data_IF_608443907488
#
_entry.id   IF_608443907488
#
_cell.length_a   1.000
_cell.length_b   1.000
_cell.length_c   1.000
_cell.angle_alpha   90.00
_cell.angle_beta   90.00
_cell.angle_gamma   90.00
#
_symmetry.space_group_name_H-M   'P 1'
#
loop_
_entity.id
_entity.type
_entity.pdbx_description
1 polymer ?
#
# COMPACT_ATOMS: atom_id res chain seq x y z
N UNK A 1 -11.96 1.05 10.91
CA UNK A 1 -12.32 1.29 10.09
C UNK A 1 -11.73 0.54 8.89
N UNK A 2 -11.22 -0.52 8.79
CA UNK A 2 -10.70 -1.35 7.87
C UNK A 2 -11.04 -1.57 6.39
N UNK A 3 -10.51 -1.81 5.37
CA UNK A 3 -10.74 -1.89 4.05
C UNK A 3 -11.15 -3.38 3.98
N UNK A 4 -12.95 -3.60 3.95
CA UNK A 4 -13.09 -4.75 3.72
C UNK A 4 -12.72 -5.71 2.54
N UNK A 5 -11.93 -5.32 1.97
CA UNK A 5 -11.69 -5.76 0.55
C UNK A 5 -10.28 -5.67 0.48
N UNK A 6 -9.61 -7.58 0.72
CA UNK A 6 -7.91 -7.24 0.72
C UNK A 6 -7.42 -7.04 -0.64
N UNK A 7 -6.24 -6.76 0.16
CA UNK A 7 -5.34 -6.01 -0.95
C UNK A 7 -5.97 -4.65 -2.17
N UNK A 8 -5.10 -3.56 -2.16
CA UNK A 8 -5.04 -2.57 -3.12
C UNK A 8 -4.18 -2.93 -4.19
N UNK A 9 -5.16 -3.26 -5.91
CA UNK A 9 -3.98 -3.97 -6.90
C UNK A 9 -3.90 -5.25 -6.52
N UNK A 10 -3.10 -6.04 -7.21
CA UNK A 10 -2.71 -7.51 -7.22
C UNK A 10 -2.98 -8.37 -6.28
N UNK A 11 -3.82 -9.35 -6.96
CA UNK A 11 -3.81 -10.50 -5.42
C UNK A 11 -3.49 -11.95 -6.61
N UNK A 12 -2.14 -12.61 -6.26
CA UNK A 12 -1.48 -13.31 -7.16
C UNK A 12 -2.40 -14.73 -6.96
N UNK A 13 -2.92 -14.73 -5.53
CA UNK A 13 -3.59 -16.12 -4.96
C UNK A 13 -4.53 -16.14 -6.15
N UNK A 14 -5.66 -15.32 -5.80
CA UNK A 14 -7.13 -15.03 -6.82
C UNK A 14 -6.85 -14.98 -7.85
N UNK A 15 -5.55 -14.81 -8.63
CA UNK A 15 -5.13 -13.96 -10.25
C UNK A 15 -6.28 -13.13 -10.66
N UNK A 16 -6.51 -12.21 -9.29
CA UNK A 16 -7.50 -11.01 -10.13
C UNK A 16 -6.87 -9.62 -9.65
N UNK A 17 -6.85 -8.61 -9.77
CA UNK A 17 -6.28 -7.30 -9.59
C UNK A 17 -8.29 -6.18 -9.52
N UNK A 18 -7.87 -5.73 -8.03
CA UNK A 18 -9.05 -4.83 -8.22
C UNK A 18 -8.54 -3.50 -8.05
N UNK A 19 -8.94 -1.97 -8.08
CA UNK A 19 -8.59 -0.97 -8.70
C UNK A 19 -9.73 0.41 -8.33
N UNK A 20 -9.31 0.86 -7.43
CA UNK A 20 -9.89 2.08 -6.76
C UNK A 20 -9.71 3.58 -7.38
N UNK A 21 -10.56 3.78 -7.74
CA UNK A 21 -10.99 5.06 -8.66
C UNK A 21 -10.20 5.07 -9.72
N UNK A 22 -9.92 3.84 -10.44
CA UNK A 22 -9.32 3.76 -11.53
C UNK A 22 -7.45 3.56 -11.83
N UNK A 23 -7.32 2.98 -9.58
CA UNK A 23 -5.89 2.46 -10.07
C UNK A 23 -5.32 3.55 -9.73
N UNK A 24 -4.97 4.54 -10.85
CA UNK A 24 -3.88 5.64 -11.06
C UNK A 24 -3.59 6.22 -9.80
N UNK A 25 -4.11 6.36 -8.65
CA UNK A 25 -4.15 7.49 -7.86
C UNK A 25 -2.46 6.97 -7.17
N UNK A 26 -2.17 7.72 -6.85
CA UNK A 26 -0.33 7.13 -6.09
C UNK A 26 -0.71 7.07 -4.62
N UNK A 27 -0.65 5.89 -3.95
CA UNK A 27 -0.38 5.17 -2.76
C UNK A 27 1.19 5.57 -1.98
N UNK A 28 0.44 5.89 -0.79
CA UNK A 28 2.39 5.30 0.47
C UNK A 28 1.72 3.87 0.59
N UNK A 29 2.83 3.07 0.07
CA UNK A 29 3.28 1.55 0.60
C UNK A 29 4.20 1.51 1.26
N UNK A 30 4.24 0.71 2.52
CA UNK A 30 5.32 -0.24 3.04
C UNK A 30 5.11 -1.22 3.85
N UNK A 31 6.21 -2.18 3.66
CA UNK A 31 6.41 -3.19 3.73
C UNK A 31 6.27 -4.00 5.77
N UNK A 32 5.47 -4.64 6.31
CA UNK A 32 5.50 -4.75 7.42
C UNK A 32 6.63 -4.46 8.24
N UNK A 33 8.01 -4.67 7.95
CA UNK A 33 9.14 -4.90 8.03
C UNK A 33 9.82 -3.91 7.93
N UNK A 34 9.60 -2.89 7.19
CA UNK A 34 10.27 -1.43 7.10
C UNK A 34 9.28 -0.31 7.91
N UNK A 35 8.08 -0.86 8.37
CA UNK A 35 7.34 -0.10 9.75
C UNK A 35 8.04 -0.74 10.96
N UNK A 36 7.93 -2.20 11.08
CA UNK A 36 8.67 -1.95 12.31
C UNK A 36 10.20 -1.75 12.38
N UNK A 37 10.97 -1.22 11.77
CA UNK A 37 12.05 -1.10 11.47
C UNK A 37 12.20 0.77 11.71
N UNK A 38 10.92 1.21 10.84
CA UNK A 38 10.71 2.96 11.16
C UNK A 38 10.32 2.94 12.59
N UNK A 39 9.77 1.81 13.19
CA UNK A 39 9.31 2.48 14.88
C UNK A 39 10.22 2.18 15.56
N UNK A 40 11.21 1.32 15.51
CA UNK A 40 12.61 0.98 16.04
C UNK A 40 13.55 1.69 16.14
N UNK A 41 13.69 2.33 15.02
CA UNK A 41 14.68 3.51 14.89
C UNK A 41 13.75 4.95 14.97
N UNK A 42 12.88 5.55 15.13
CA UNK A 42 12.08 6.22 15.83
C UNK A 42 12.10 6.38 17.75
N UNK A 43 12.26 5.44 17.74
CA UNK A 43 11.76 4.93 19.51
C UNK A 43 13.73 4.94 19.78
N UNK A 44 14.86 4.26 18.81
CA UNK A 44 16.12 4.27 19.35
C UNK A 44 16.88 4.99 19.34
N UNK A 45 16.43 6.44 19.65
CA UNK A 45 17.23 7.55 19.07
C UNK A 45 16.40 8.96 19.46
N UNK A 46 16.81 9.68 20.84
CA UNK A 46 15.99 10.50 21.49
C UNK A 46 15.49 11.43 20.69
N UNK A 47 16.59 11.92 20.26
CA UNK A 47 16.33 13.82 19.42
C UNK A 47 14.73 13.14 18.04
N UNK A 48 15.06 11.65 17.69
CA UNK A 48 13.83 11.62 16.67
C UNK A 48 12.96 11.17 17.61
N UNK A 49 12.71 10.88 18.74
CA UNK A 49 11.60 9.92 19.64
C UNK A 49 11.42 11.83 20.63
N UNK A 50 11.76 12.28 20.88
CA UNK A 50 11.45 13.72 21.00
C UNK A 50 10.53 14.95 20.29
N UNK A 51 10.97 14.89 19.03
CA UNK A 51 10.35 15.34 17.84
C UNK A 51 9.25 14.53 16.92
N UNK A 52 8.71 12.86 17.90
CA UNK A 52 7.96 12.58 17.53
C UNK A 52 7.19 12.76 18.37
N UNK A 53 7.04 13.05 19.82
CA UNK A 53 5.89 13.20 20.79
C UNK A 53 4.90 14.31 20.68
N UNK A 54 3.58 13.15 20.60
CA UNK A 54 2.65 13.98 20.17
C UNK A 54 2.16 14.42 18.80
N UNK A 55 3.14 13.80 17.44
CA UNK A 55 2.60 14.31 16.60
C UNK A 55 2.70 12.94 15.86
N UNK A 56 1.66 13.28 14.46
CA UNK A 56 1.17 12.15 13.64
C UNK A 56 2.76 11.71 12.97
N UNK A 57 2.71 10.77 13.04
CA UNK A 57 4.22 9.98 12.04
C UNK A 57 4.15 9.18 10.46
N UNK A 58 4.39 9.73 9.69
CA UNK A 58 3.76 9.06 8.43
C UNK A 58 5.05 8.35 7.95
N UNK A 59 4.96 6.94 8.08
CA UNK A 59 5.68 5.75 7.27
C UNK A 59 5.49 5.48 5.75
N UNK A 60 6.48 5.92 4.82
CA UNK A 60 6.49 5.30 3.61
C UNK A 60 7.65 4.94 3.10
N UNK A 61 7.91 3.78 2.37
CA UNK A 61 9.00 3.50 1.64
C UNK A 61 8.86 3.22 0.08
N UNK A 62 7.85 3.52 -0.47
CA UNK A 62 7.37 3.60 -1.75
C UNK A 62 6.38 4.28 -2.02
N UNK A 63 6.11 5.16 -3.04
CA UNK A 63 4.61 5.60 -3.88
C UNK A 63 4.11 5.02 -4.93
N UNK A 64 3.67 4.31 -5.36
CA UNK A 64 2.90 3.90 -6.36
C UNK A 64 1.28 3.56 -6.47
N UNK A 65 1.06 3.70 -7.67
CA UNK A 65 -0.17 3.56 -8.24
C UNK A 65 -0.85 1.61 -8.32
N UNK A 66 -2.07 1.69 -8.29
CA UNK A 66 -2.41 0.25 -7.93
C UNK A 66 -2.00 -0.84 -9.13
N UNK A 67 -2.28 0.36 -10.68
CA UNK A 67 -1.78 -0.51 -12.18
C UNK A 67 -0.14 -0.73 -11.87
N UNK A 68 0.87 0.69 -11.21
CA UNK A 68 1.70 0.10 -11.55
C UNK A 68 2.20 -0.90 -11.04
N UNK A 69 1.59 -1.45 -9.67
CA UNK A 69 1.94 -2.64 -8.53
C UNK A 69 1.17 -3.56 -9.42
N UNK A 70 0.16 -3.72 -9.86
CA UNK A 70 -0.17 -4.72 -10.47
C UNK A 70 0.82 -5.28 -12.14
N UNK A 71 1.09 -3.97 -12.43
CA UNK A 71 2.24 -4.58 -14.03
C UNK A 71 3.76 -4.90 -13.50
N UNK A 72 3.92 -4.31 -12.27
CA UNK A 72 5.40 -5.01 -11.73
C UNK A 72 5.03 -6.50 -10.86
N UNK A 73 4.30 -6.84 -10.59
CA UNK A 73 3.88 -8.23 -9.94
C UNK A 73 3.20 -8.80 -11.59
N UNK A 74 3.06 -8.21 -12.20
CA UNK A 74 2.51 -9.54 -13.47
C UNK A 74 4.21 -9.67 -14.01
N UNK A 75 4.83 -8.51 -14.55
CA UNK A 75 6.17 -8.84 -14.77
C UNK A 75 6.94 -9.55 -14.18
N UNK A 76 7.06 -9.85 -12.58
CA UNK A 76 7.76 -10.42 -11.98
C UNK A 76 7.41 -11.75 -11.90
N UNK A 77 6.33 -11.95 -12.03
CA UNK A 77 5.82 -13.48 -11.75
C UNK A 77 5.46 -14.11 -13.10
N UNK A 78 4.76 -13.46 -14.09
CA UNK A 78 4.12 -13.54 -15.07
C UNK A 78 2.81 -14.17 -15.09
N UNK A 79 1.62 -13.92 -13.88
CA UNK A 79 0.49 -13.99 -13.62
C UNK A 79 -0.38 -12.69 -15.04
N UNK A 80 -1.19 -13.26 -15.64
CA UNK A 80 -2.10 -12.87 -16.35
C UNK A 80 -3.36 -12.03 -15.08
N UNK A 81 -3.42 -11.08 -14.57
CA UNK A 81 -4.39 -10.63 -13.67
C UNK A 81 -5.75 -10.70 -14.53
N UNK A 82 -6.04 -10.43 -15.70
CA UNK A 82 -6.95 -10.24 -16.67
C UNK A 82 -7.43 -8.96 -16.68
N UNK A 83 -9.13 -8.78 -16.63
CA UNK A 83 -9.38 -6.89 -16.61
C UNK A 83 -9.96 -7.13 -15.14
N UNK A 84 -9.36 -5.90 -14.53
CA UNK A 84 -9.79 -5.69 -13.24
C UNK A 84 -10.65 -4.79 -13.11
N UNK A 85 -11.14 -4.94 -11.65
CA UNK A 85 -12.59 -4.89 -11.20
C UNK A 85 -12.09 -3.09 -10.66
N UNK A 86 -12.86 -3.12 -11.22
CA UNK A 86 -13.05 -1.11 -11.12
C UNK A 86 -13.93 -0.71 -9.89
N UNK A 87 -13.98 0.04 -8.53
CA UNK A 87 -14.50 0.23 -7.68
C UNK A 87 -15.07 1.48 -7.12
N UNK A 88 -15.77 2.38 -7.39
CA UNK A 88 -15.96 3.67 -6.64
C UNK A 88 -15.40 3.81 -5.03
N UNK A 89 -14.56 4.54 -4.41
CA UNK A 89 -14.66 4.91 -3.54
C UNK A 89 -15.44 5.30 -2.53
N UNK A 90 -16.58 5.75 -3.32
CA UNK A 90 -17.79 6.46 -2.81
C UNK A 90 -19.10 5.64 -2.46
N UNK A 91 -18.65 4.52 -2.85
CA UNK A 91 -19.56 2.74 -2.56
C UNK A 91 -19.12 2.10 -1.00
N UNK A 92 -17.77 2.45 -0.95
CA UNK A 92 -17.17 1.56 0.23
C UNK A 92 -17.56 2.35 1.55
N UNK A 93 -17.51 3.57 1.58
CA UNK A 93 -17.58 4.44 2.94
C UNK A 93 -18.93 4.87 3.06
#
# INVERSE_FOLDING_TARGET
MGIKYGVLGPNPVSKKAVFYSGGDKVIAVSTLSNIATAIVKLLGNESTFEAAVNQPIYICSAAVSERRLTELVSDFTGIDFGIPEEVSVREVI
#
